data_IF_831658085120
#
_entry.id   IF_831658085120
#
_cell.length_a   1.000
_cell.length_b   1.000
_cell.length_c   1.000
_cell.angle_alpha   90.00
_cell.angle_beta   90.00
_cell.angle_gamma   90.00
#
_symmetry.space_group_name_H-M   'P 1'
#
loop_
_entity.id
_entity.type
_entity.pdbx_description
1 polymer ?
#
# COMPACT_ATOMS: atom_id res chain seq x y z
N UNK A 1 -21.38 -2.13 -2.03
CA UNK A 1 -20.93 -3.44 -1.18
C UNK A 1 -21.62 -3.23 0.07
N UNK A 2 -21.92 -5.08 0.39
CA UNK A 2 -23.83 -5.30 1.29
C UNK A 2 -22.57 -4.97 2.55
N UNK A 3 -23.13 -4.29 3.74
CA UNK A 3 -22.90 -3.81 4.73
C UNK A 3 -22.98 -5.51 5.42
N UNK A 4 -22.16 -6.27 5.88
CA UNK A 4 -22.32 -7.56 6.84
C UNK A 4 -22.90 -7.08 7.80
N UNK A 5 -24.51 -8.06 8.51
CA UNK A 5 -24.87 -7.90 9.84
C UNK A 5 -23.60 -7.83 10.58
N UNK A 6 -24.33 -6.94 12.06
CA UNK A 6 -23.74 -6.75 12.82
C UNK A 6 -24.16 -8.05 13.34
N UNK A 7 -22.91 -8.67 14.11
CA UNK A 7 -22.71 -10.04 14.83
C UNK A 7 -23.47 -9.15 16.24
N UNK A 8 -24.33 -10.24 16.97
CA UNK A 8 -24.77 -10.18 18.32
C UNK A 8 -23.43 -10.28 19.41
N UNK A 9 -23.41 -9.30 20.41
CA UNK A 9 -22.80 -9.72 21.86
C UNK A 9 -21.21 -8.94 21.43
N UNK A 10 -20.74 -8.37 20.80
CA UNK A 10 -19.67 -7.44 20.70
C UNK A 10 -18.78 -6.96 21.67
N UNK A 11 -19.96 -6.73 23.07
CA UNK A 11 -19.05 -5.52 23.39
C UNK A 11 -17.97 -6.43 24.39
N UNK A 12 -17.89 -7.04 25.14
CA UNK A 12 -17.20 -7.92 25.88
C UNK A 12 -15.46 -7.90 24.66
N UNK A 13 -16.01 -8.52 23.56
CA UNK A 13 -14.93 -8.17 22.28
C UNK A 13 -14.20 -7.46 21.88
N UNK A 14 -14.91 -6.34 21.93
CA UNK A 14 -14.71 -4.46 21.70
C UNK A 14 -13.34 -4.42 23.28
N UNK A 15 -14.30 -4.10 24.18
CA UNK A 15 -13.29 -4.34 25.39
C UNK A 15 -12.37 -4.54 25.71
N UNK A 16 -12.10 -5.47 25.47
CA UNK A 16 -10.64 -6.48 25.97
C UNK A 16 -9.80 -6.30 24.58
N UNK A 17 -9.79 -6.27 23.36
CA UNK A 17 -9.25 -6.01 22.31
C UNK A 17 -8.79 -4.14 22.54
N UNK A 18 -9.73 -2.94 22.80
CA UNK A 18 -9.09 -1.69 23.04
C UNK A 18 -8.30 -2.06 24.22
N UNK A 19 -9.13 -2.39 25.17
CA UNK A 19 -7.92 -2.85 26.18
C UNK A 19 -6.15 -3.27 25.94
N UNK A 20 -6.43 -4.21 25.32
CA UNK A 20 -4.97 -4.74 24.46
C UNK A 20 -4.22 -3.59 23.37
N UNK A 21 -4.89 -2.94 23.07
CA UNK A 21 -4.35 -2.05 22.20
C UNK A 21 -4.00 -0.92 22.68
N UNK A 22 -4.82 -0.61 23.37
CA UNK A 22 -4.20 0.47 24.14
C UNK A 22 -3.44 0.35 25.49
N UNK A 23 -3.13 -0.64 25.86
CA UNK A 23 -2.44 -1.17 26.72
C UNK A 23 -0.78 -1.67 26.19
N UNK A 24 -0.51 -1.86 25.28
CA UNK A 24 0.40 -1.86 24.16
C UNK A 24 1.05 -0.91 23.87
N UNK A 25 0.33 0.17 23.32
CA UNK A 25 0.22 1.44 23.27
C UNK A 25 1.48 2.28 24.69
N UNK A 26 0.72 1.97 25.47
CA UNK A 26 1.00 2.72 26.85
C UNK A 26 2.36 2.14 27.01
N UNK A 27 2.54 0.73 26.88
CA UNK A 27 3.77 -0.16 27.02
C UNK A 27 4.80 0.27 26.37
N UNK A 28 4.47 -0.09 25.11
CA UNK A 28 5.74 0.12 23.83
C UNK A 28 6.02 1.43 23.86
N UNK A 29 5.19 2.80 23.88
CA UNK A 29 5.24 3.87 23.76
C UNK A 29 5.82 4.53 24.99
N UNK A 30 5.82 4.24 26.05
CA UNK A 30 5.83 4.83 27.16
C UNK A 30 7.29 4.27 27.32
N UNK A 31 7.63 3.18 27.28
CA UNK A 31 8.95 2.66 27.32
C UNK A 31 10.57 3.24 26.82
N UNK A 32 9.93 3.24 24.95
CA UNK A 32 10.28 3.85 24.09
C UNK A 32 10.99 5.29 24.62
N UNK A 33 9.95 6.25 24.68
CA UNK A 33 9.78 7.75 25.52
C UNK A 33 11.43 7.48 26.29
N UNK A 34 10.43 6.68 27.62
CA UNK A 34 11.79 7.11 28.79
C UNK A 34 12.77 6.31 28.11
N UNK A 35 13.37 4.54 27.93
CA UNK A 35 14.43 4.33 27.35
C UNK A 35 15.12 5.72 26.55
N UNK A 36 14.37 6.51 25.62
CA UNK A 36 15.35 7.19 24.17
C UNK A 36 15.76 8.42 25.67
N UNK A 37 14.81 8.82 26.44
CA UNK A 37 15.06 10.03 27.08
C UNK A 37 16.77 9.85 28.45
N UNK A 38 16.81 8.59 28.45
CA UNK A 38 18.37 8.47 29.13
C UNK A 38 19.48 8.61 28.33
N UNK A 39 18.95 8.39 27.04
CA UNK A 39 20.29 8.76 26.10
C UNK A 39 20.85 9.84 25.99
N UNK A 40 22.34 10.04 26.15
CA UNK A 40 23.17 10.71 25.85
C UNK A 40 22.66 11.84 24.93
N UNK A 41 22.75 11.21 23.58
CA UNK A 41 22.90 12.06 22.22
C UNK A 41 21.61 11.51 21.50
N UNK A 42 20.94 11.96 21.55
CA UNK A 42 19.63 11.84 20.70
C UNK A 42 19.49 12.84 19.27
N UNK A 43 19.69 12.86 18.51
CA UNK A 43 20.00 13.59 17.31
C UNK A 43 18.40 14.11 16.61
N UNK A 44 17.77 15.09 15.70
CA UNK A 44 16.71 15.56 15.08
C UNK A 44 17.51 15.15 13.56
N UNK A 45 16.34 15.06 12.75
CA UNK A 45 16.34 15.23 11.77
C UNK A 45 15.29 15.86 11.07
N UNK A 46 15.47 16.82 10.48
CA UNK A 46 14.28 18.08 9.50
C UNK A 46 15.04 18.40 8.51
N UNK A 47 14.23 19.19 7.90
CA UNK A 47 14.74 20.19 6.67
C UNK A 47 14.72 21.41 7.49
N UNK A 48 15.62 22.56 7.35
CA UNK A 48 15.20 23.61 7.73
C UNK A 48 14.21 24.59 7.27
N UNK A 49 13.98 24.26 5.71
CA UNK A 49 12.58 25.01 5.50
C UNK A 49 11.41 24.94 6.57
N UNK A 50 11.56 23.52 7.64
CA UNK A 50 10.32 23.28 8.42
C UNK A 50 10.05 23.77 9.29
N UNK A 51 11.04 25.14 9.43
CA UNK A 51 10.95 25.71 11.00
C UNK A 51 10.09 27.21 10.71
N UNK A 52 9.61 26.99 9.18
CA UNK A 52 8.80 28.34 8.45
C UNK A 52 7.23 27.47 8.89
N UNK A 53 7.07 26.28 9.13
CA UNK A 53 5.88 25.92 9.13
C UNK A 53 5.14 26.40 10.33
N UNK A 54 4.17 27.25 10.25
CA UNK A 54 3.07 27.82 11.22
C UNK A 54 3.20 26.88 12.43
N UNK A 55 3.46 27.38 13.52
CA UNK A 55 2.52 26.66 14.97
C UNK A 55 0.89 27.52 14.87
N UNK A 56 0.22 26.44 15.12
CA UNK A 56 -1.27 26.54 15.09
C UNK A 56 -1.82 26.07 16.39
N UNK A 57 -1.87 27.08 17.19
CA UNK A 57 -2.55 26.28 18.67
C UNK A 57 -3.64 25.61 18.41
N UNK A 58 -4.60 25.81 17.83
CA UNK A 58 -6.34 25.53 17.41
C UNK A 58 -6.17 24.01 17.29
N UNK A 59 -5.22 23.53 15.98
CA UNK A 59 -5.03 22.56 15.82
C UNK A 59 -4.41 21.76 16.57
N UNK A 60 -4.38 21.48 17.94
CA UNK A 60 -4.37 20.91 18.75
C UNK A 60 -5.67 19.66 19.09
N UNK A 61 -6.92 20.10 18.90
CA UNK A 61 -8.17 19.77 18.72
C UNK A 61 -8.35 18.80 17.57
N UNK A 62 -7.76 18.72 16.12
CA UNK A 62 -7.68 17.71 15.32
C UNK A 62 -6.89 16.64 15.96
N UNK A 63 -5.46 17.16 16.72
CA UNK A 63 -4.71 16.33 17.06
C UNK A 63 -5.19 14.82 18.23
N UNK A 64 -5.92 15.63 19.18
CA UNK A 64 -6.24 14.90 20.38
C UNK A 64 -7.54 13.99 19.76
N UNK A 65 -8.34 14.10 18.35
CA UNK A 65 -9.62 14.10 18.12
C UNK A 65 -8.99 12.50 17.52
N UNK A 66 -7.74 11.85 17.64
CA UNK A 66 -6.93 10.45 17.10
C UNK A 66 -7.82 9.90 18.47
N UNK A 67 -7.99 9.91 19.35
CA UNK A 67 -8.24 9.17 20.48
C UNK A 67 -9.27 8.66 20.41
N UNK A 68 -10.01 9.67 20.38
CA UNK A 68 -11.47 9.56 19.95
C UNK A 68 -12.01 8.66 18.93
N UNK A 69 -11.24 8.81 18.03
CA UNK A 69 -11.75 8.02 16.11
C UNK A 69 -10.82 6.29 16.91
N UNK A 70 -9.83 6.31 17.85
CA UNK A 70 -9.25 5.29 17.96
C UNK A 70 -10.32 3.89 18.42
N UNK A 71 -11.14 4.54 19.59
CA UNK A 71 -11.49 4.27 20.20
C UNK A 71 -12.84 3.97 19.55
N UNK A 72 -13.44 5.29 18.66
CA UNK A 72 -14.47 4.71 17.95
C UNK A 72 -15.01 3.64 17.26
N UNK A 73 -13.27 3.33 16.37
CA UNK A 73 -12.73 2.47 15.46
C UNK A 73 -13.67 0.92 15.93
N UNK A 74 -13.01 0.68 17.38
CA UNK A 74 -14.02 -0.68 17.25
C UNK A 74 -14.83 -0.78 17.92
N UNK A 75 -15.56 0.24 18.16
CA UNK A 75 -17.24 0.18 18.23
C UNK A 75 -17.92 0.30 16.80
N UNK A 76 -17.28 0.71 15.60
CA UNK A 76 -17.50 0.31 14.53
C UNK A 76 -17.80 -0.97 13.62
N UNK A 77 -16.64 -1.56 14.22
CA UNK A 77 -15.98 -2.88 13.60
C UNK A 77 -17.60 -3.97 13.91
N UNK A 78 -17.71 -4.55 12.81
CA UNK A 78 -19.28 -5.25 12.64
C UNK A 78 -18.90 -7.07 12.73
N UNK A 79 -17.91 -7.30 13.03
CA UNK A 79 -17.74 -8.82 13.13
C UNK A 79 -16.85 -9.07 14.19
N UNK A 80 -16.59 -10.09 14.94
CA UNK A 80 -15.17 -10.22 15.45
C UNK A 80 -13.98 -10.53 14.37
N UNK A 81 -14.10 -11.04 13.74
CA UNK A 81 -12.91 -11.06 12.14
C UNK A 81 -12.56 -9.75 11.98
N UNK A 82 -13.74 -9.10 11.67
CA UNK A 82 -12.94 -7.65 11.91
C UNK A 82 -12.29 -6.54 13.04
N UNK A 83 -12.39 -6.99 14.07
CA UNK A 83 -12.44 -6.56 15.50
C UNK A 83 -10.39 -7.51 15.83
N UNK A 84 -10.37 -8.78 15.17
CA UNK A 84 -9.49 -9.21 15.25
C UNK A 84 -8.21 -9.35 14.19
N UNK A 85 -8.92 -8.42 13.18
CA UNK A 85 -7.63 -7.91 12.09
C UNK A 85 -7.18 -6.13 12.37
N UNK A 86 -8.27 -5.62 13.02
CA UNK A 86 -8.10 -4.13 13.47
C UNK A 86 -6.89 -4.59 14.32
N UNK A 87 -7.00 -5.37 15.77
CA UNK A 87 -6.31 -5.34 16.68
C UNK A 87 -4.73 -5.83 16.67
N UNK A 88 -4.92 -6.60 15.70
CA UNK A 88 -3.46 -7.27 14.90
C UNK A 88 -2.94 -6.13 14.04
N UNK A 89 -3.07 -5.46 13.43
CA UNK A 89 -2.81 -4.77 12.57
C UNK A 89 -2.24 -3.35 13.59
N UNK A 90 -3.03 -2.86 14.20
CA UNK A 90 -3.00 -1.68 15.61
C UNK A 90 -1.28 -2.37 16.77
N UNK A 91 -1.86 -3.37 17.17
CA UNK A 91 -0.53 -3.95 17.80
C UNK A 91 1.04 -4.22 16.81
N UNK A 92 0.63 -4.89 15.41
CA UNK A 92 1.95 -4.65 14.74
C UNK A 92 2.54 -3.44 14.51
N UNK A 93 1.73 -2.69 14.19
CA UNK A 93 2.02 -1.46 14.08
C UNK A 93 2.83 -0.63 15.41
N UNK A 94 2.03 -0.55 16.19
CA UNK A 94 2.61 -0.24 17.83
C UNK A 94 4.28 -0.93 17.96
N UNK A 95 4.57 -2.05 17.83
CA UNK A 95 5.61 -2.84 18.23
C UNK A 95 6.72 -2.95 16.76
N UNK A 96 6.45 -2.51 15.64
CA UNK A 96 6.96 -1.78 14.88
C UNK A 96 7.96 -0.91 14.74
N UNK A 97 6.88 0.41 14.95
CA UNK A 97 7.24 1.23 15.31
C UNK A 97 7.93 1.89 16.68
N UNK A 98 7.63 0.77 17.64
CA UNK A 98 8.74 0.61 19.04
C UNK A 98 10.02 0.21 18.24
N UNK A 99 10.52 -0.59 17.88
CA UNK A 99 11.39 -1.37 17.51
C UNK A 99 12.08 -0.17 16.90
N UNK A 100 11.79 0.87 15.66
CA UNK A 100 12.17 1.87 15.06
C UNK A 100 12.44 2.70 16.01
N UNK A 101 11.91 3.44 17.01
CA UNK A 101 12.56 4.41 17.98
C UNK A 101 13.52 4.08 18.88
N UNK A 102 13.68 2.63 18.95
CA UNK A 102 15.21 2.05 19.79
C UNK A 102 16.12 1.86 18.88
N UNK A 103 16.21 1.90 17.43
CA UNK A 103 17.44 1.15 16.71
C UNK A 103 17.51 3.12 16.19
N UNK A 104 16.63 3.67 15.87
CA UNK A 104 16.87 5.03 15.32
C UNK A 104 15.83 6.10 16.10
N UNK A 105 16.93 6.54 17.36
CA UNK A 105 16.01 7.01 17.83
C UNK A 105 16.24 8.66 17.82
N UNK A 106 14.86 9.63 17.87
CA UNK A 106 14.95 10.62 17.11
C UNK A 106 14.49 11.45 17.80
N UNK A 107 14.54 12.72 18.31
CA UNK A 107 14.27 14.16 18.92
C UNK A 107 13.93 15.26 18.26
N UNK A 108 12.30 16.20 18.52
CA UNK A 108 12.03 17.20 17.96
C UNK A 108 13.35 17.99 17.74
N UNK A 109 13.41 18.29 16.73
CA UNK A 109 14.37 19.60 16.52
C UNK A 109 14.10 21.22 17.09
N UNK A 110 12.70 21.21 17.13
CA UNK A 110 12.29 22.89 17.50
C UNK A 110 12.20 22.78 18.85
N UNK A 111 12.15 24.06 19.62
CA UNK A 111 11.36 23.61 21.11
C UNK A 111 9.92 23.76 20.73
N UNK A 112 9.37 23.19 21.95
CA UNK A 112 7.95 22.77 22.32
C UNK A 112 7.78 24.28 22.57
N UNK A 113 6.49 25.01 22.04
CA UNK A 113 5.76 26.41 22.36
C UNK A 113 4.74 25.80 23.97
N UNK A 114 4.76 27.55 24.38
CA UNK A 114 4.13 27.00 25.72
C UNK A 114 3.00 27.77 25.05
N UNK A 115 1.97 27.63 24.64
CA UNK A 115 0.46 28.21 24.34
C UNK A 115 -0.65 29.09 25.68
N UNK A 116 -0.95 30.11 25.27
CA UNK A 116 -1.76 30.48 26.13
C UNK A 116 -3.03 30.07 25.55
N UNK A 117 -4.24 30.87 26.93
CA UNK A 117 -5.29 30.88 26.48
C UNK A 117 -6.48 29.53 26.44
N UNK A 118 -7.45 29.20 25.98
CA UNK A 118 -8.31 27.92 26.23
C UNK A 118 -7.16 26.62 25.37
N UNK A 119 -6.56 26.40 24.66
CA UNK A 119 -5.56 25.64 24.40
C UNK A 119 -4.83 25.34 25.31
N UNK A 120 -4.22 25.76 26.56
CA UNK A 120 -2.58 25.70 26.78
C UNK A 120 -3.30 24.51 28.14
N UNK A 121 -4.15 23.93 28.44
CA UNK A 121 -4.63 22.74 28.95
C UNK A 121 -4.30 21.20 28.44
N UNK A 122 -4.95 21.56 27.39
CA UNK A 122 -4.68 20.62 26.44
C UNK A 122 -2.76 20.14 25.76
N UNK A 123 -2.73 21.25 25.75
CA UNK A 123 -1.11 21.59 25.19
C UNK A 123 -0.17 21.09 26.62
N UNK A 124 -0.13 21.14 27.92
CA UNK A 124 0.08 20.98 29.37
C UNK A 124 -0.19 19.36 29.49
N UNK A 125 -1.54 18.64 29.20
CA UNK A 125 -1.82 17.60 29.01
C UNK A 125 -0.79 16.61 28.32
N UNK A 126 -0.48 16.89 27.17
CA UNK A 126 0.35 16.83 25.75
C UNK A 126 1.62 16.60 25.93
N UNK A 127 2.12 17.83 26.94
CA UNK A 127 3.45 17.65 27.02
C UNK A 127 3.58 16.89 28.66
N UNK A 128 2.74 16.66 29.28
CA UNK A 128 2.80 15.65 30.76
C UNK A 128 3.13 14.21 30.23
N UNK A 129 2.57 14.09 28.80
CA UNK A 129 2.21 12.61 28.74
C UNK A 129 3.17 12.07 27.87
N UNK A 130 3.75 13.07 26.79
CA UNK A 130 4.52 12.70 25.61
C UNK A 130 5.70 13.63 25.61
N UNK A 131 6.96 13.13 25.70
CA UNK A 131 8.33 13.29 25.85
C UNK A 131 8.31 13.52 24.40
N UNK A 132 9.83 14.54 23.92
CA UNK A 132 9.93 15.23 22.12
C UNK A 132 10.45 13.89 22.04
N UNK A 133 10.35 12.91 21.95
CA UNK A 133 11.15 11.44 21.52
C UNK A 133 10.26 10.84 20.41
N UNK A 134 10.80 9.64 20.13
CA UNK A 134 9.72 8.90 19.54
C UNK A 134 9.27 9.26 18.00
N UNK A 135 10.05 9.93 17.70
CA UNK A 135 9.15 10.57 15.96
C UNK A 135 9.20 9.81 14.95
N UNK A 136 10.22 8.98 14.85
CA UNK A 136 10.01 8.61 12.77
C UNK A 136 10.20 6.87 13.36
N UNK A 137 8.96 6.25 12.81
CA UNK A 137 8.04 6.89 12.22
C UNK A 137 6.78 7.04 13.03
N UNK A 138 5.91 8.43 12.69
CA UNK A 138 5.02 8.73 13.14
C UNK A 138 3.78 7.51 13.70
N UNK A 139 3.84 7.43 15.01
CA UNK A 139 2.87 6.47 15.44
C UNK A 139 1.50 6.88 15.30
N UNK A 140 1.44 8.31 15.55
CA UNK A 140 -0.01 8.86 15.14
C UNK A 140 -0.50 8.88 14.01
N UNK A 141 0.46 8.83 12.68
CA UNK A 141 -0.12 9.01 11.30
C UNK A 141 -0.58 7.87 10.92
N UNK A 142 0.33 6.15 11.63
CA UNK A 142 0.35 5.11 11.57
C UNK A 142 -1.62 4.40 12.21
N UNK A 143 -1.45 5.03 13.13
CA UNK A 143 -2.52 4.54 13.65
C UNK A 143 -3.79 5.34 13.08
N UNK A 144 -3.53 6.80 12.66
CA UNK A 144 -4.98 7.42 12.43
C UNK A 144 -4.98 6.78 10.62
N UNK A 145 -3.84 6.34 10.06
CA UNK A 145 -4.32 5.34 8.32
C UNK A 145 -4.81 4.06 8.71
N UNK A 146 -4.39 3.53 10.11
CA UNK A 146 -5.11 2.01 10.32
C UNK A 146 -6.48 2.62 10.75
N UNK A 147 -6.82 3.29 11.47
CA UNK A 147 -8.05 3.69 11.75
C UNK A 147 -8.95 4.13 10.94
N UNK A 148 -8.64 4.56 9.96
CA UNK A 148 -8.92 5.10 8.36
C UNK A 148 -9.88 3.82 7.42
N UNK A 149 -9.12 2.96 7.53
CA UNK A 149 -9.88 1.51 6.79
C UNK A 149 -11.16 1.41 7.39
N UNK A 150 -11.30 1.37 9.14
CA UNK A 150 -12.28 0.64 9.80
C UNK A 150 -13.51 2.01 8.90
N UNK A 151 -13.33 3.26 9.49
CA UNK A 151 -14.02 4.21 8.90
C UNK A 151 -14.52 4.59 7.63
N UNK A 152 -13.54 4.27 6.81
CA UNK A 152 -13.55 4.02 5.54
C UNK A 152 -14.33 2.99 4.69
N UNK A 153 -14.69 1.80 5.27
CA UNK A 153 -15.62 0.78 4.93
C UNK A 153 -17.09 1.03 5.25
N UNK A 154 -17.02 1.53 6.91
CA UNK A 154 -18.42 1.82 7.50
C UNK A 154 -19.23 3.17 7.31
N UNK A 155 -18.65 4.08 6.95
CA UNK A 155 -18.88 5.24 6.63
C UNK A 155 -19.36 5.77 5.12
N UNK A 156 -20.31 6.28 4.64
CA UNK A 156 -21.16 6.48 3.60
C UNK A 156 -21.42 7.63 3.31
N UNK A 157 -21.39 8.31 1.49
CA UNK A 157 -22.01 9.88 1.29
C UNK A 157 -21.40 10.79 2.16
N UNK A 158 -22.01 11.50 2.53
CA UNK A 158 -20.98 12.94 2.55
C UNK A 158 -20.32 12.62 4.14
N UNK A 159 -21.32 11.95 5.23
CA UNK A 159 -20.22 11.79 6.39
C UNK A 159 -18.77 10.42 6.13
N UNK A 160 -18.50 10.46 5.29
CA UNK A 160 -17.45 9.59 4.76
C UNK A 160 -16.64 10.91 4.30
N UNK A 161 -17.28 11.66 3.39
CA UNK A 161 -16.11 12.86 2.40
C UNK A 161 -15.89 13.93 4.15
N UNK A 162 -16.98 14.12 5.07
CA UNK A 162 -16.16 14.99 6.21
C UNK A 162 -15.24 14.44 6.93
N UNK A 163 -15.42 13.15 7.54
CA UNK A 163 -14.43 12.33 8.14
C UNK A 163 -13.29 11.83 7.36
N UNK A 164 -13.23 11.93 5.80
CA UNK A 164 -11.89 11.88 5.30
C UNK A 164 -11.46 13.31 5.13
N UNK A 165 -11.79 14.48 5.35
CA UNK A 165 -11.21 15.77 5.59
C UNK A 165 -11.12 16.15 6.86
N UNK A 166 -11.55 15.30 7.58
CA UNK A 166 -11.02 15.50 8.98
C UNK A 166 -9.77 14.71 9.49
N UNK A 167 -9.69 13.31 8.91
CA UNK A 167 -8.70 12.53 9.19
C UNK A 167 -7.69 13.48 8.12
N UNK A 168 -7.78 13.95 7.22
CA UNK A 168 -6.55 15.41 6.59
C UNK A 168 -6.14 16.19 7.92
N UNK A 169 -7.60 16.62 8.39
CA UNK A 169 -6.58 17.81 9.52
C UNK A 169 -5.94 17.15 10.73
N UNK A 170 -6.66 16.20 10.78
CA UNK A 170 -5.23 15.32 12.37
C UNK A 170 -4.56 15.03 11.43
N UNK A 171 -3.95 13.99 10.32
CA UNK A 171 -2.52 14.23 9.68
C UNK A 171 -1.62 15.43 9.90
N UNK A 172 -2.09 16.57 9.39
CA UNK A 172 -1.58 17.82 9.12
C UNK A 172 -1.16 18.99 10.32
N UNK A 173 -2.27 18.50 11.43
CA UNK A 173 -2.17 19.00 12.87
C UNK A 173 -0.76 17.96 13.38
N UNK A 174 -0.01 17.10 12.85
CA UNK A 174 1.26 16.51 14.00
C UNK A 174 2.40 18.00 13.63
N UNK A 175 2.68 18.15 12.29
CA UNK A 175 3.32 18.99 11.85
C UNK A 175 2.51 20.67 12.36
N UNK A 176 1.50 21.30 12.32
CA UNK A 176 1.15 22.54 12.64
C UNK A 176 0.92 22.53 14.18
N UNK A 177 1.12 21.59 15.37
CA UNK A 177 1.24 21.99 16.28
C UNK A 177 2.59 21.57 17.04
N UNK A 178 3.37 21.08 15.83
CA UNK A 178 4.98 20.72 16.24
C UNK A 178 5.23 19.71 16.93
N UNK A 179 4.71 18.90 16.86
CA UNK A 179 5.34 17.25 17.31
C UNK A 179 5.53 16.56 16.32
N UNK A 180 5.65 16.62 14.75
CA UNK A 180 6.35 15.63 14.03
C UNK A 180 7.08 16.44 13.42
N UNK A 181 7.73 15.98 12.95
CA UNK A 181 8.78 16.61 11.53
C UNK A 181 8.05 15.65 9.91
N UNK A 182 8.63 16.44 8.99
CA UNK A 182 7.80 15.94 7.38
C UNK A 182 8.22 14.03 7.31
N UNK A 183 9.56 13.87 7.87
CA UNK A 183 10.09 12.58 7.68
C UNK A 183 9.34 11.75 8.16
N UNK A 184 8.68 11.97 9.47
CA UNK A 184 7.96 11.25 10.91
C UNK A 184 6.64 11.03 10.12
N UNK A 185 6.30 11.85 9.39
CA UNK A 185 4.65 11.88 8.93
C UNK A 185 4.99 10.92 7.69
N UNK A 186 5.80 11.39 6.27
CA UNK A 186 6.16 10.25 5.66
C UNK A 186 6.28 9.07 5.64
N UNK A 187 7.32 8.89 7.18
CA UNK A 187 7.44 7.33 7.35
C UNK A 187 6.07 6.31 8.28
N UNK A 188 5.43 7.73 8.76
CA UNK A 188 4.49 7.15 9.62
C UNK A 188 3.21 6.43 8.72
N UNK A 189 3.25 7.25 7.34
CA UNK A 189 2.16 6.64 6.36
C UNK A 189 2.65 5.59 5.53
N UNK A 190 3.92 5.04 5.78
CA UNK A 190 4.74 4.19 4.58
C UNK A 190 4.20 3.06 6.16
N UNK A 191 4.24 2.76 7.28
CA UNK A 191 3.69 1.91 8.24
C UNK A 191 2.22 1.74 8.09
N UNK A 192 1.77 2.97 8.13
CA UNK A 192 -0.01 2.51 7.58
C UNK A 192 -0.25 2.23 6.82
N UNK A 193 0.71 1.80 5.76
CA UNK A 193 -0.12 1.24 4.31
C UNK A 193 1.08 -0.42 4.11
N UNK A 194 1.84 -0.53 4.70
CA UNK A 194 2.77 -1.67 5.14
C UNK A 194 2.04 -2.71 5.18
N UNK A 195 1.67 -2.15 7.09
CA UNK A 195 1.15 -3.06 7.92
C UNK A 195 -0.04 -3.56 7.49
N UNK A 196 -0.99 -3.06 6.96
CA UNK A 196 -2.03 -3.90 6.66
C UNK A 196 -1.93 -4.64 5.00
N UNK A 197 -0.74 -4.36 4.42
CA UNK A 197 -0.64 -5.10 3.21
C UNK A 197 0.42 -6.46 3.50
N UNK A 198 0.89 -6.45 5.03
CA UNK A 198 1.41 -7.52 5.25
C UNK A 198 0.74 -8.14 6.29
N UNK A 199 -0.60 -7.74 7.02
CA UNK A 199 -1.62 -8.37 7.66
C UNK A 199 -2.99 -8.34 7.20
N UNK A 200 -3.25 -8.70 5.71
CA UNK A 200 -4.36 -9.08 5.26
C UNK A 200 -5.69 -9.27 5.76
N UNK A 201 -7.13 -8.51 5.16
CA UNK A 201 -8.09 -9.26 4.94
C UNK A 201 -8.18 -10.86 4.96
N UNK A 202 -8.44 -11.74 5.82
CA UNK A 202 -8.63 -13.08 5.64
C UNK A 202 -9.71 -13.15 4.32
N UNK A 203 -10.78 -12.46 4.11
CA UNK A 203 -11.27 -12.69 2.45
C UNK A 203 -9.99 -11.75 1.13
N UNK A 204 -9.13 -11.70 1.76
CA UNK A 204 -8.50 -10.90 0.17
C UNK A 204 -7.52 -12.55 -0.19
N UNK A 205 -8.02 -13.37 -0.85
CA UNK A 205 -8.28 -15.06 -1.30
C UNK A 205 -7.21 -14.84 -2.48
N UNK A 206 -5.49 -14.36 -2.16
CA UNK A 206 -4.57 -14.02 -3.25
C UNK A 206 -3.33 -15.01 -3.03
N UNK A 207 -2.97 -16.00 -2.88
CA UNK A 207 -2.52 -17.19 -2.42
C UNK A 207 -0.81 -16.34 -2.77
N UNK A 208 -0.08 -16.49 -1.60
CA UNK A 208 1.57 -15.84 -1.43
C UNK A 208 2.19 -16.59 -2.31
N UNK A 209 2.79 -15.76 -3.81
CA UNK A 209 3.79 -17.05 -4.12
C UNK A 209 5.34 -16.35 -3.53
N UNK A 210 6.22 -17.13 -2.53
CA UNK A 210 7.37 -16.13 -2.26
C UNK A 210 8.39 -16.68 -3.27
N UNK A 211 9.42 -15.29 -3.76
CA UNK A 211 10.75 -16.10 -3.83
C UNK A 211 12.02 -15.70 -3.68
N UNK A 212 12.26 -16.55 -2.74
CA UNK A 212 13.30 -15.86 -1.74
C UNK A 212 14.72 -15.47 -2.69
N UNK A 213 14.84 -16.31 -3.79
CA UNK A 213 15.62 -15.87 -4.72
C UNK A 213 15.96 -14.19 -5.47
N UNK A 214 14.64 -13.91 -6.05
CA UNK A 214 14.40 -12.59 -5.86
C UNK A 214 14.14 -11.39 -4.69
N UNK A 215 13.94 -11.91 -3.31
CA UNK A 215 13.84 -11.18 -2.18
C UNK A 215 15.31 -10.98 -1.93
N UNK A 216 16.24 -12.27 -1.77
CA UNK A 216 17.37 -11.75 -1.78
C UNK A 216 18.49 -10.72 -2.68
N UNK A 217 17.85 -11.11 -3.80
CA UNK A 217 18.58 -10.17 -5.19
C UNK A 217 18.48 -8.83 -4.58
N UNK A 218 16.75 -7.91 -4.27
CA UNK A 218 16.49 -6.70 -4.16
C UNK A 218 16.90 -6.55 -2.55
N UNK A 219 17.14 -7.69 -1.52
CA UNK A 219 17.19 -7.16 -0.19
C UNK A 219 18.72 -6.54 -0.27
N UNK A 220 19.81 -7.57 -0.78
CA UNK A 220 21.01 -7.12 -1.14
C UNK A 220 21.25 -5.78 -2.06
N UNK A 221 20.84 -5.77 -2.90
CA UNK A 221 20.60 -4.03 -3.60
C UNK A 221 19.78 -2.95 -2.50
N UNK A 222 19.34 -3.05 -1.89
CA UNK A 222 18.88 -2.63 -0.51
C UNK A 222 19.93 -2.51 0.32
N UNK A 223 20.59 -2.99 0.76
CA UNK A 223 21.53 -3.04 1.90
C UNK A 223 22.80 -1.97 1.16
N UNK A 224 23.22 -2.43 -0.10
CA UNK A 224 24.14 -2.04 -0.99
C UNK A 224 24.11 -0.53 -1.12
N UNK A 225 22.32 0.08 -1.33
CA UNK A 225 22.05 1.21 -1.63
C UNK A 225 22.05 2.05 -0.13
N UNK A 226 21.77 1.04 0.95
CA UNK A 226 21.67 1.94 2.24
C UNK A 226 22.98 2.61 2.61
N UNK A 227 23.71 1.51 2.54
CA UNK A 227 25.90 2.09 2.72
C UNK A 227 26.11 3.02 1.87
N UNK A 228 25.62 3.44 0.93
CA UNK A 228 25.89 4.13 -0.46
C UNK A 228 25.11 5.86 0.27
N UNK A 229 24.07 5.54 0.95
CA UNK A 229 23.06 6.94 1.87
C UNK A 229 24.29 7.60 2.80
N UNK A 230 25.07 7.12 3.27
CA UNK A 230 26.16 7.78 3.70
C UNK A 230 27.10 8.84 2.52
N UNK A 231 27.15 8.44 1.75
CA UNK A 231 27.38 9.41 0.23
C UNK A 231 26.45 10.26 -0.43
N UNK A 232 25.34 9.91 -0.33
CA UNK A 232 24.15 11.16 -1.01
C UNK A 232 22.92 10.24 -0.72
N UNK A 233 22.05 11.27 -0.04
CA UNK A 233 20.78 10.78 0.73
C UNK A 233 19.74 10.18 -0.31
N UNK A 234 19.94 10.00 -1.36
CA UNK A 234 19.01 9.87 -2.61
C UNK A 234 18.96 8.12 -2.51
N UNK A 235 20.23 7.91 -2.27
CA UNK A 235 20.49 6.19 -1.86
C UNK A 235 19.82 5.95 -1.54
N UNK A 236 19.45 6.31 -0.32
CA UNK A 236 18.42 6.00 1.25
C UNK A 236 16.64 5.86 0.23
N UNK A 237 16.59 6.45 -0.38
CA UNK A 237 15.21 6.41 -0.88
C UNK A 237 15.33 5.10 -1.68
N UNK A 238 16.24 4.63 -2.41
CA UNK A 238 16.61 3.61 -3.52
C UNK A 238 16.80 2.35 -3.00
N UNK A 239 17.17 2.48 -1.24
CA UNK A 239 17.32 1.14 -0.19
C UNK A 239 15.85 1.27 -0.02
N UNK A 240 15.00 2.16 0.15
CA UNK A 240 13.65 2.35 0.80
C UNK A 240 12.89 1.23 -0.23
N UNK A 241 12.72 1.78 -1.57
CA UNK A 241 12.26 1.31 -2.36
C UNK A 241 12.26 -0.09 -2.93
N UNK A 242 13.84 -0.66 -3.08
CA UNK A 242 14.20 -1.98 -3.26
C UNK A 242 13.76 -2.86 -2.04
N UNK A 243 13.78 -2.19 -0.65
CA UNK A 243 13.45 -3.50 0.71
C UNK A 243 12.19 -3.80 0.59
N UNK A 244 10.84 -2.69 -0.23
CA UNK A 244 9.80 -3.13 -0.04
C UNK A 244 9.90 -3.99 -0.89
N UNK A 245 10.06 -3.83 -1.98
CA UNK A 245 10.20 -5.11 -3.50
C UNK A 245 10.55 -6.27 -2.57
N UNK A 246 11.88 -6.08 -2.10
CA UNK A 246 12.06 -7.28 -1.28
C UNK A 246 11.68 -8.08 -0.11
N UNK A 247 10.45 -7.44 0.28
CA UNK A 247 9.27 -7.91 1.51
C UNK A 247 8.32 -8.38 0.31
N UNK A 248 8.14 -7.88 -0.44
CA UNK A 248 6.77 -8.63 -1.43
C UNK A 248 7.74 -9.83 -2.18
N UNK A 249 8.16 -9.60 -2.28
CA UNK A 249 9.03 -10.92 -2.71
C UNK A 249 8.89 -12.10 -1.80
N UNK A 250 9.83 -11.50 -0.63
CA UNK A 250 9.87 -12.71 0.11
C UNK A 250 8.11 -13.47 0.99
N UNK A 251 7.66 -12.28 0.84
CA UNK A 251 6.38 -12.58 1.41
C UNK A 251 5.53 -13.12 0.79
N UNK A 252 5.72 -13.40 -0.40
CA UNK A 252 5.00 -13.41 -2.19
C UNK A 252 3.50 -12.77 -2.07
N UNK A 253 3.36 -11.53 -1.25
CA UNK A 253 2.09 -10.27 -1.28
C UNK A 253 1.91 -9.20 -2.38
N UNK A 254 1.96 -9.19 -3.95
CA UNK A 254 1.59 -8.67 -4.83
C UNK A 254 1.07 -7.15 -3.84
N UNK A 255 0.52 -6.89 -3.28
CA UNK A 255 -0.28 -5.82 -2.37
C UNK A 255 0.67 -5.31 -1.44
N UNK A 256 2.00 -5.48 -1.00
CA UNK A 256 2.81 -5.07 -0.37
C UNK A 256 3.43 -4.29 -1.50
N UNK A 257 3.22 -3.65 -2.80
CA UNK A 257 3.01 -2.74 -3.67
C UNK A 257 2.10 -1.80 -3.91
N UNK A 258 1.03 -2.33 -2.73
CA UNK A 258 0.17 -0.61 -2.34
C UNK A 258 -1.08 -0.33 -3.84
N UNK A 259 -1.12 -1.02 -4.59
CA UNK A 259 -1.83 -1.15 -5.67
C UNK A 259 -3.40 -1.67 -4.81
N UNK A 260 -4.49 -0.68 -5.07
CA UNK A 260 -5.83 -0.83 -4.88
C UNK A 260 -6.27 -0.39 -6.38
N UNK A 261 -7.89 -1.11 -7.11
CA UNK A 261 -8.37 -0.76 -7.64
C UNK A 261 -7.89 -0.58 -8.92
N UNK A 262 -6.53 -0.56 -9.45
CA UNK A 262 -5.70 -0.30 -10.83
C UNK A 262 -4.87 1.09 -10.22
N UNK A 263 -5.05 1.36 -9.33
CA UNK A 263 -4.07 2.72 -8.67
C UNK A 263 -3.05 2.37 -7.53
N UNK A 264 -2.09 2.83 -7.38
CA UNK A 264 -1.14 2.60 -6.34
C UNK A 264 -1.32 3.62 -5.36
N UNK A 265 -1.62 3.57 -3.99
CA UNK A 265 -1.69 4.42 -3.03
C UNK A 265 -0.49 5.75 -2.83
N UNK A 266 -0.74 6.96 -2.63
CA UNK A 266 -0.22 7.92 -2.33
C UNK A 266 1.54 7.78 -1.80
N UNK A 267 1.07 6.43 -0.59
CA UNK A 267 2.35 6.14 0.33
C UNK A 267 3.22 5.34 -0.94
N UNK A 268 2.49 4.52 -1.16
CA UNK A 268 2.92 3.20 -2.33
C UNK A 268 4.07 4.06 -3.33
N UNK A 269 3.67 5.20 -4.07
CA UNK A 269 3.78 6.00 -4.90
C UNK A 269 4.44 7.02 -4.43
N UNK A 270 5.21 7.44 -3.25
CA UNK A 270 6.26 7.94 -3.02
C UNK A 270 7.72 6.97 -2.99
N UNK A 271 6.97 6.11 -1.84
CA UNK A 271 8.25 5.23 -1.57
C UNK A 271 8.77 4.21 -2.40
N UNK A 272 8.18 3.72 -3.90
CA UNK A 272 8.55 2.76 -4.53
C UNK A 272 9.14 4.54 -5.93
N UNK A 273 9.03 5.51 -5.96
CA UNK A 273 9.06 6.41 -7.12
C UNK A 273 10.36 5.86 -7.72
N UNK A 274 11.59 5.99 -6.96
CA UNK A 274 13.04 5.29 -8.15
C UNK A 274 12.95 4.15 -8.56
N UNK A 275 12.43 3.36 -7.99
CA UNK A 275 12.14 2.03 -8.96
C UNK A 275 10.81 2.61 -10.00
N UNK A 276 9.91 3.10 -10.12
CA UNK A 276 8.97 3.67 -11.15
C UNK A 276 9.42 4.07 -12.06
N UNK A 277 10.40 4.77 -12.23
CA UNK A 277 10.87 6.08 -12.72
C UNK A 277 11.75 5.04 -13.60
N UNK A 278 12.67 4.31 -12.95
CA UNK A 278 13.43 3.40 -13.55
C UNK A 278 12.75 2.16 -14.88
N UNK A 279 11.54 1.58 -14.34
CA UNK A 279 10.67 0.83 -14.66
C UNK A 279 9.96 1.98 -15.91
N UNK A 280 9.51 2.70 -15.77
CA UNK A 280 9.00 3.55 -16.48
C UNK A 280 10.14 4.04 -17.70
N UNK A 281 11.66 4.47 -17.47
CA UNK A 281 11.90 4.84 -18.73
C UNK A 281 12.50 3.02 -19.21
N UNK A 282 12.66 1.95 -18.61
CA UNK A 282 12.83 0.84 -19.31
C UNK A 282 11.54 0.52 -20.33
N UNK A 283 10.26 0.20 -20.26
CA UNK A 283 9.15 0.65 -20.77
C UNK A 283 9.02 1.24 -21.85
N UNK A 284 9.57 2.56 -22.04
CA UNK A 284 9.93 3.54 -22.92
C UNK A 284 11.10 2.47 -23.78
N UNK A 285 11.76 2.19 -23.82
CA UNK A 285 12.71 1.72 -24.30
C UNK A 285 11.95 0.92 -25.15
N UNK A 286 11.20 -0.21 -24.80
CA UNK A 286 10.36 -1.27 -25.06
C UNK A 286 9.21 -1.09 -25.89
N UNK A 287 8.99 0.15 -25.42
CA UNK A 287 7.37 0.46 -26.77
C UNK A 287 7.75 1.03 -27.24
N UNK A 288 8.91 1.36 -28.43
CA UNK A 288 9.49 1.22 -29.44
C UNK A 288 9.63 0.18 -30.72
N UNK A 289 9.80 -1.05 -30.06
CA UNK A 289 10.35 -2.48 -30.25
C UNK A 289 9.25 -3.21 -30.81
N UNK A 290 8.12 -3.16 -29.66
CA UNK A 290 7.10 -4.60 -29.86
C UNK A 290 5.54 -3.73 -29.96
N UNK A 291 4.31 -4.45 -30.83
CA UNK A 291 3.18 -4.53 -31.26
C UNK A 291 2.81 -3.79 -29.77
N UNK A 292 1.76 -3.27 -29.52
CA UNK A 292 1.43 -2.65 -27.73
C UNK A 292 0.50 -3.90 -27.77
N UNK A 293 -0.51 -4.95 -28.59
CA UNK A 293 -0.94 -5.75 -28.07
C UNK A 293 -1.49 -6.82 -29.08
N UNK A 294 -1.71 -7.62 -29.03
CA UNK A 294 -2.07 -9.03 -30.16
C UNK A 294 -3.38 -9.57 -29.95
N UNK A 295 -3.97 -10.09 -30.99
CA UNK A 295 -5.06 -11.17 -30.71
C UNK A 295 -4.66 -12.45 -30.87
N UNK A 296 -4.90 -13.14 -29.51
CA UNK A 296 -4.80 -14.29 -29.28
C UNK A 296 -6.05 -15.82 -30.10
N UNK A 297 -7.14 -14.80 -29.48
CA UNK A 297 -8.40 -15.21 -30.04
C UNK A 297 -9.91 -14.73 -30.40
N UNK A 298 -10.60 -14.61 -31.43
CA UNK A 298 -11.68 -13.87 -31.66
C UNK A 298 -12.13 -12.85 -30.28
N UNK A 299 -11.89 -11.54 -30.55
CA UNK A 299 -12.11 -10.93 -29.38
C UNK A 299 -11.44 -11.28 -28.13
N UNK A 300 -10.07 -12.04 -27.58
CA UNK A 300 -9.23 -11.86 -27.15
C UNK A 300 -7.98 -11.57 -27.02
N UNK A 301 -7.59 -10.28 -26.53
CA UNK A 301 -6.38 -9.62 -26.68
C UNK A 301 -5.42 -9.49 -25.64
N UNK A 302 -4.22 -9.86 -25.44
CA UNK A 302 -3.21 -9.42 -24.60
C UNK A 302 -2.13 -8.94 -25.19
N UNK A 303 -1.37 -7.94 -24.28
CA UNK A 303 -0.20 -7.00 -24.51
C UNK A 303 0.47 -6.65 -23.01
N UNK A 304 1.09 -5.60 -23.79
CA UNK A 304 2.02 -4.47 -22.43
C UNK A 304 1.06 -3.51 -21.95
N UNK A 305 1.12 -2.89 -20.66
CA UNK A 305 0.33 -1.54 -20.48
C UNK A 305 0.34 -1.00 -21.57
N UNK A 306 -0.84 -0.22 -21.48
CA UNK A 306 -0.88 0.44 -22.51
C UNK A 306 -0.67 2.52 -22.09
N UNK A 307 -0.78 3.15 -23.20
CA UNK A 307 -0.66 4.58 -22.41
C UNK A 307 -1.91 4.97 -22.70
N UNK A 308 -2.34 6.53 -22.01
CA UNK A 308 -3.75 7.00 -22.32
C UNK A 308 -4.11 6.90 -23.11
N UNK A 309 -3.34 6.85 -24.36
CA UNK A 309 -3.72 7.47 -25.83
C UNK A 309 -4.36 6.26 -26.30
N UNK A 310 -3.08 5.23 -26.47
CA UNK A 310 -3.52 4.07 -27.01
C UNK A 310 -4.87 3.33 -26.62
N UNK A 311 -5.17 3.78 -24.96
CA UNK A 311 -6.06 2.66 -24.36
C UNK A 311 -7.77 4.08 -24.70
N UNK A 312 -7.33 4.84 -25.16
CA UNK A 312 -8.42 5.37 -25.30
C UNK A 312 -8.89 4.96 -27.16
N UNK A 313 -7.68 4.85 -28.35
CA UNK A 313 -8.07 4.27 -29.28
C UNK A 313 -8.55 2.65 -29.16
N UNK A 314 -7.93 1.96 -28.24
CA UNK A 314 -8.82 0.50 -28.03
C UNK A 314 -10.21 0.89 -27.46
N UNK A 315 -10.55 1.53 -26.34
CA UNK A 315 -11.72 1.83 -25.86
C UNK A 315 -12.93 2.65 -27.51
N UNK A 316 -12.18 2.94 -28.44
CA UNK A 316 -12.80 3.66 -29.95
C UNK A 316 -13.57 2.65 -30.55
N UNK A 317 -13.26 1.22 -30.31
CA UNK A 317 -13.39 0.34 -31.13
C UNK A 317 -14.74 -0.47 -30.64
N UNK A 318 -15.43 0.09 -29.70
CA UNK A 318 -16.61 -0.53 -28.58
C UNK A 318 -16.50 -1.03 -27.69
N UNK A 319 -17.11 -2.17 -26.91
CA UNK A 319 -16.99 -2.26 -25.45
C UNK A 319 -15.72 -3.03 -25.22
N UNK A 320 -15.22 -2.92 -24.08
CA UNK A 320 -13.97 -3.67 -23.55
C UNK A 320 -13.95 -4.34 -22.33
N UNK A 321 -13.67 -5.15 -22.14
CA UNK A 321 -13.40 -5.90 -20.89
C UNK A 321 -11.96 -5.49 -20.72
N UNK A 322 -11.49 -5.16 -19.50
CA UNK A 322 -9.67 -4.94 -19.21
C UNK A 322 -9.53 -5.96 -17.77
N UNK A 323 -8.25 -6.56 -17.81
CA UNK A 323 -8.00 -7.38 -16.92
C UNK A 323 -6.44 -7.01 -16.63
N UNK A 324 -6.24 -6.30 -15.73
CA UNK A 324 -4.78 -5.91 -15.17
C UNK A 324 -4.29 -6.44 -14.68
N UNK A 325 -2.88 -7.62 -14.73
CA UNK A 325 -2.19 -8.08 -13.77
C UNK A 325 -1.10 -7.47 -13.03
N UNK A 326 -1.28 -6.13 -13.55
CA UNK A 326 0.54 -5.57 -13.11
C UNK A 326 0.14 -4.94 -11.81
N UNK A 327 1.04 -5.36 -10.74
CA UNK A 327 1.53 -5.05 -9.22
C UNK A 327 1.64 -3.46 -9.10
N UNK A 328 2.77 -3.22 -10.10
CA UNK A 328 3.76 -2.02 -9.72
C UNK A 328 3.40 -0.53 -10.55
N UNK A 329 2.33 -0.74 -11.18
CA UNK A 329 1.91 0.17 -12.08
C UNK A 329 0.48 0.70 -12.12
N UNK A 330 -0.04 1.91 -12.00
CA UNK A 330 -1.42 2.63 -12.35
C UNK A 330 -2.00 2.41 -13.76
N UNK A 331 -2.72 1.46 -13.77
CA UNK A 331 -3.73 1.56 -14.80
C UNK A 331 -4.29 2.93 -15.23
N UNK A 332 -4.08 3.27 -16.76
CA UNK A 332 -4.70 4.29 -17.15
C UNK A 332 -6.04 4.70 -16.74
N UNK A 333 -6.42 6.08 -16.79
CA UNK A 333 -7.29 6.24 -15.68
C UNK A 333 -8.56 5.85 -16.68
N UNK A 334 -8.81 5.99 -18.26
CA UNK A 334 -9.22 5.69 -19.18
C UNK A 334 -9.97 4.38 -18.89
N UNK A 335 -9.27 3.39 -18.80
CA UNK A 335 -9.54 1.84 -18.26
C UNK A 335 -10.90 1.74 -17.36
N UNK A 336 -10.30 2.45 -16.44
CA UNK A 336 -10.62 2.53 -14.70
C UNK A 336 -12.08 2.95 -14.68
N UNK A 337 -12.53 4.46 -15.94
CA UNK A 337 -13.44 4.76 -15.93
C UNK A 337 -14.78 4.73 -16.98
N UNK A 338 -14.47 4.40 -18.45
CA UNK A 338 -14.76 3.50 -19.14
C UNK A 338 -14.77 2.13 -19.64
N UNK A 339 -14.11 1.07 -19.43
CA UNK A 339 -13.68 -0.24 -19.39
C UNK A 339 -14.70 -1.06 -18.17
N UNK A 340 -15.06 -1.97 -18.49
CA UNK A 340 -15.62 -3.42 -17.60
C UNK A 340 -13.92 -3.43 -16.84
N UNK A 341 -13.52 -2.91 -16.22
CA UNK A 341 -11.79 -2.86 -15.30
C UNK A 341 -12.17 -3.63 -14.41
N UNK A 342 -11.13 -5.02 -14.18
CA UNK A 342 -10.64 -5.66 -12.87
C UNK A 342 -9.24 -5.63 -12.76
N UNK A 343 -8.48 -5.57 -11.73
CA UNK A 343 -7.12 -5.40 -11.24
C UNK A 343 -7.14 -7.07 -10.48
N UNK A 344 -5.92 -7.18 -11.33
CA UNK A 344 -5.52 -8.40 -10.47
C UNK A 344 -4.44 -8.58 -10.17
N UNK A 345 -3.51 -7.81 -9.12
CA UNK A 345 -2.16 -8.08 -9.05
C UNK A 345 -1.19 -8.95 -8.84
N UNK A 346 -0.51 -9.05 -9.55
CA UNK A 346 0.62 -10.36 -9.62
C UNK A 346 1.79 -9.89 -9.54
N UNK A 347 2.54 -10.93 -8.93
CA UNK A 347 4.03 -10.37 -8.98
C UNK A 347 4.66 -10.65 -9.98
N UNK A 348 6.22 -10.00 -10.66
CA UNK A 348 6.54 -10.19 -11.65
C UNK A 348 7.64 -11.24 -11.55
N UNK A 349 7.90 -12.36 -12.82
CA UNK A 349 9.33 -12.82 -12.29
C UNK A 349 8.70 -14.39 -11.44
N UNK A 350 7.34 -14.39 -11.11
CA UNK A 350 7.45 -15.36 -10.22
C UNK A 350 6.00 -15.93 -10.75
N UNK A 351 5.46 -17.26 -10.81
CA UNK A 351 4.84 -18.11 -11.52
C UNK A 351 3.70 -17.69 -9.98
N UNK A 352 2.27 -17.09 -10.77
CA UNK A 352 0.72 -16.92 -10.09
C UNK A 352 0.36 -18.10 -9.52
N UNK A 353 -0.29 -18.22 -7.96
CA UNK A 353 -0.78 -18.97 -7.70
C UNK A 353 -2.06 -19.41 -8.39
N UNK A 354 -2.39 -20.76 -8.05
CA UNK A 354 -3.63 -21.52 -9.28
C UNK A 354 -4.93 -20.93 -8.94
N UNK A 355 -5.04 -20.46 -7.88
CA UNK A 355 -6.21 -19.92 -7.61
C UNK A 355 -6.53 -18.06 -8.01
N UNK A 356 -5.02 -17.97 -8.50
CA UNK A 356 -5.17 -16.16 -9.29
C UNK A 356 -5.49 -16.79 -10.65
N UNK A 357 -4.89 -17.59 -11.06
CA UNK A 357 -5.05 -17.96 -12.38
C UNK A 357 -7.03 -18.53 -12.71
N UNK A 358 -7.14 -19.03 -11.49
CA UNK A 358 -8.24 -19.27 -12.09
C UNK A 358 -9.44 -18.67 -12.16
N UNK A 359 -9.20 -17.27 -11.22
CA UNK A 359 -10.02 -15.97 -11.18
C UNK A 359 -9.59 -15.07 -12.36
N UNK A 360 -8.71 -14.92 -13.30
CA UNK A 360 -8.16 -14.68 -14.41
C UNK A 360 -8.97 -15.16 -14.93
N UNK A 361 -8.97 -16.62 -15.77
CA UNK A 361 -9.84 -17.35 -16.04
C UNK A 361 -11.19 -16.29 -16.13
N UNK A 362 -11.98 -17.10 -15.14
CA UNK A 362 -13.05 -17.15 -14.70
C UNK A 362 -13.30 -15.28 -15.66
N UNK A 363 -13.22 -14.48 -15.34
CA UNK A 363 -13.07 -13.42 -15.60
C UNK A 363 -13.13 -12.96 -17.14
N UNK A 364 -11.91 -13.55 -17.92
CA UNK A 364 -12.34 -13.77 -19.12
C UNK A 364 -12.96 -14.16 -19.71
N UNK A 365 -13.35 -15.21 -19.43
CA UNK A 365 -14.60 -16.23 -19.76
C UNK A 365 -16.19 -15.58 -19.79
N UNK A 366 -16.27 -15.02 -18.10
CA UNK A 366 -17.53 -14.08 -18.54
C UNK A 366 -17.42 -12.98 -19.18
N UNK A 367 -16.48 -12.15 -19.73
CA UNK A 367 -16.08 -10.88 -20.18
C UNK A 367 -16.16 -11.15 -21.74
N UNK A 368 -16.03 -12.16 -22.40
CA UNK A 368 -15.33 -13.08 -23.90
C UNK A 368 -17.22 -12.79 -24.52
N UNK A 369 -18.13 -13.75 -23.37
CA UNK A 369 -19.33 -13.75 -23.86
C UNK A 369 -20.03 -12.50 -24.16
N UNK A 370 -19.63 -11.04 -23.25
CA UNK A 370 -20.34 -9.55 -23.21
C UNK A 370 -19.56 -8.94 -24.67
N UNK A 371 -18.24 -9.04 -24.90
CA UNK A 371 -17.71 -8.61 -26.09
C UNK A 371 -16.07 -9.01 -26.05
N UNK A 372 -15.14 -7.66 -26.25
CA UNK A 372 -13.43 -7.74 -26.26
C UNK A 372 -12.89 -7.70 -25.34
N UNK A 373 -12.27 -8.75 -24.96
CA UNK A 373 -11.01 -8.60 -23.73
C UNK A 373 -10.00 -8.58 -23.65
N UNK A 374 -9.46 -7.30 -22.68
CA UNK A 374 -7.96 -7.15 -23.11
C UNK A 374 -7.13 -7.69 -21.83
N UNK A 375 -6.26 -8.92 -21.66
CA UNK A 375 -5.55 -8.91 -20.98
C UNK A 375 -3.72 -8.43 -20.64
N UNK A 376 -3.52 -7.71 -19.74
CA UNK A 376 -1.98 -7.09 -19.62
C UNK A 376 -1.49 -7.34 -18.52
N UNK A 377 -0.05 -7.38 -19.00
CA UNK A 377 0.74 -6.99 -17.75
C UNK A 377 1.70 -5.89 -17.64
N UNK A 378 3.12 -5.61 -17.44
CA UNK A 378 4.00 -4.12 -17.42
C UNK A 378 4.35 -4.30 -19.16
N UNK A 379 4.98 -5.42 -19.76
CA UNK A 379 5.77 -5.54 -20.63
C UNK A 379 4.61 -6.70 -21.82
N UNK A 380 3.73 -7.17 -21.55
CA UNK A 380 3.24 -8.53 -22.23
C UNK A 380 3.53 -9.83 -22.45
N UNK A 381 4.28 -10.03 -21.75
CA UNK A 381 5.88 -11.00 -22.13
C UNK A 381 5.77 -11.90 -21.08
N UNK A 382 5.19 -11.95 -19.92
CA UNK A 382 4.92 -13.48 -18.84
C UNK A 382 3.60 -13.45 -18.13
N UNK A 383 3.34 -12.85 -17.48
CA UNK A 383 1.73 -12.87 -16.57
C UNK A 383 0.68 -12.90 -17.72
N UNK A 384 0.86 -12.07 -18.63
CA UNK A 384 -0.78 -12.09 -19.23
C UNK A 384 -0.60 -13.22 -20.44
N UNK A 385 0.72 -13.78 -20.58
CA UNK A 385 1.10 -14.78 -22.08
C UNK A 385 0.30 -16.33 -20.82
N UNK A 386 1.07 -16.03 -19.38
CA UNK A 386 0.83 -17.19 -18.97
C UNK A 386 -0.61 -17.60 -18.22
N UNK A 387 -1.39 -16.25 -17.98
CA UNK A 387 -2.89 -16.46 -17.62
C UNK A 387 -3.31 -17.31 -18.88
N UNK A 388 -3.03 -16.43 -20.28
CA UNK A 388 -3.97 -16.53 -21.32
C UNK A 388 -3.34 -18.10 -21.83
N UNK A 389 -2.09 -18.99 -21.58
CA UNK A 389 -1.99 -20.29 -22.16
C UNK A 389 -2.82 -21.27 -21.48
N UNK A 390 -3.00 -20.72 -20.06
CA UNK A 390 -4.51 -21.37 -18.84
C UNK A 390 -5.47 -21.70 -19.82
N UNK A 391 -5.82 -20.24 -20.13
CA UNK A 391 -7.20 -20.16 -20.74
C UNK A 391 -7.15 -21.09 -21.50
N UNK A 392 -6.77 -20.53 -22.53
CA UNK A 392 -6.61 -21.84 -24.01
C UNK A 392 -6.53 -22.82 -23.87
N UNK A 393 -5.81 -23.75 -22.75
CA UNK A 393 -6.28 -24.98 -22.58
C UNK A 393 -7.73 -25.02 -22.10
N UNK A 394 -8.09 -24.59 -20.84
CA UNK A 394 -9.64 -24.90 -20.14
C UNK A 394 -10.55 -24.26 -21.42
N UNK A 395 -10.28 -23.48 -22.39
CA UNK A 395 -11.29 -23.16 -23.24
C UNK A 395 -11.26 -23.96 -24.78
N UNK A 396 -10.43 -25.20 -24.57
CA UNK A 396 -10.54 -26.07 -25.69
C UNK A 396 -9.84 -25.78 -26.64
N UNK A 397 -9.19 -24.31 -26.90
CA UNK A 397 -8.13 -23.29 -28.05
C UNK A 397 -7.06 -24.23 -28.15
N UNK A 398 -6.48 -24.90 -26.84
CA UNK A 398 -4.98 -25.97 -26.78
C UNK A 398 -5.30 -27.50 -26.31
N UNK A 399 -4.68 -28.47 -27.13
CA UNK A 399 -5.11 -29.47 -26.03
C UNK A 399 -3.95 -29.55 -24.96
N UNK A 400 -3.43 -28.97 -24.50
CA UNK A 400 -2.29 -29.02 -23.53
C UNK A 400 -1.65 -27.78 -23.46
N UNK A 401 -0.65 -27.57 -22.03
CA UNK A 401 0.15 -26.30 -21.91
C UNK A 401 1.17 -25.71 -22.59
N UNK A 402 1.52 -26.81 -22.94
CA UNK A 402 3.13 -26.88 -24.18
C UNK A 402 2.93 -26.42 -25.40
N UNK A 403 1.22 -26.90 -26.11
CA UNK A 403 0.65 -26.10 -26.92
C UNK A 403 0.26 -24.45 -27.19
N UNK A 404 -0.20 -24.71 -25.89
CA UNK A 404 -0.35 -23.30 -25.21
C UNK A 404 -0.05 -22.20 -25.57
N UNK A 405 1.11 -22.62 -24.76
CA UNK A 405 2.84 -21.85 -24.89
C UNK A 405 3.14 -21.23 -26.56
N UNK A 406 3.07 -22.61 -27.38
CA UNK A 406 3.87 -22.40 -28.53
C UNK A 406 3.00 -21.48 -29.26
N UNK A 407 1.30 -21.55 -28.92
CA UNK A 407 0.64 -20.95 -29.72
C UNK A 407 1.16 -19.29 -29.51
N UNK A 408 1.07 -19.19 -28.30
CA UNK A 408 1.06 -17.45 -27.47
C UNK A 408 2.91 -16.79 -28.28
N UNK A 409 4.18 -18.00 -28.12
CA UNK A 409 5.46 -17.56 -28.60
C UNK A 409 5.46 -17.31 -29.82
N UNK A 410 4.16 -18.09 -31.21
CA UNK A 410 4.46 -17.44 -32.28
C UNK A 410 3.95 -16.79 -32.76
N UNK A 411 3.12 -15.78 -32.00
CA UNK A 411 2.51 -14.73 -31.44
C UNK A 411 3.32 -12.90 -31.30
N UNK A 412 4.24 -13.87 -30.20
CA UNK A 412 4.77 -13.33 -29.21
C UNK A 412 6.51 -13.62 -29.54
N UNK A 413 7.09 -13.68 -29.96
CA UNK A 413 8.14 -14.24 -29.87
C UNK A 413 8.90 -14.21 -28.31
N UNK A 414 8.60 -13.27 -28.03
CA UNK A 414 9.99 -12.60 -27.16
C UNK A 414 9.19 -12.42 -25.70
N UNK A 415 7.90 -13.84 -25.49
CA UNK A 415 7.03 -13.69 -24.60
C UNK A 415 8.07 -15.08 -23.57
N UNK A 416 7.86 -14.46 -22.06
CA UNK A 416 8.68 -15.62 -21.53
C UNK A 416 7.73 -16.48 -21.05
N UNK A 417 7.77 -17.45 -21.58
CA UNK A 417 7.11 -18.93 -21.04
C UNK A 417 7.83 -19.98 -20.34
N UNK A 418 8.32 -19.69 -19.21
CA UNK A 418 9.53 -20.99 -18.47
C UNK A 418 8.75 -22.46 -18.74
N UNK A 419 9.79 -23.40 -19.21
CA UNK A 419 8.94 -24.69 -19.44
C UNK A 419 8.95 -25.17 -18.39
#
# INVERSE_FOLDING_TARGET
MNRTPREPGLLWSRLWRLALAGGMFVLVYGFCNTFTSTRANVGSWFWEWERHIPFIKEMVVPYWSLDLFFVGAFFLCSSKAELNLLTKRLVAVIVASGICFLLFPLKMGFPRPVPSGWTAPLFHALYANDMPYNLAPSLHISLRSLVWFVYGIHLTGITRKITKVWFMLISLSTLLVWQHHLIDVATGFMMGWLIPALIPDPDFKTGPTPSPKLALRYGTGALACAALAFLWFGFAWLALSLGIISIAYATGLARVLGKENGTLSPAAEWCLMPVLIATHLYQRHWLRREPAWCEIAPGVMFGRKLTGREAKGLLADGPLAVLDLTAESNAPAVFRERACYRSLPLLDLVKPADTDIAKAIAFIREQQSKGRVYVHCQLGLQRSALVLAHWLVESGGAGDLDRAKDMITNRVPEAVLSR
#
